data_IF_336246125778
#
_entry.id   IF_336246125778
#
_cell.length_a   1.000
_cell.length_b   1.000
_cell.length_c   1.000
_cell.angle_alpha   90.00
_cell.angle_beta   90.00
_cell.angle_gamma   90.00
#
_symmetry.space_group_name_H-M   'P 1'
#
loop_
_entity.id
_entity.type
_entity.pdbx_description
1 polymer ?
#
# COMPACT_ATOMS: atom_id res chain seq x y z
N UNK A 1 -1.54 25.17 24.36
CA UNK A 1 -3.56 25.33 24.52
C UNK A 1 -3.85 24.66 25.90
N UNK A 2 -4.60 25.42 26.38
CA UNK A 2 -5.10 24.63 27.53
C UNK A 2 -6.12 23.34 27.32
N UNK A 3 -6.01 22.10 28.22
CA UNK A 3 -6.82 21.43 27.61
C UNK A 3 -8.50 21.45 27.81
N UNK A 4 -8.84 22.13 28.40
CA UNK A 4 -10.13 23.05 28.45
C UNK A 4 -10.46 23.92 26.81
N UNK A 5 -9.22 24.21 26.60
CA UNK A 5 -9.50 25.23 24.70
C UNK A 5 -9.69 23.97 23.90
N UNK A 6 -9.39 22.81 24.00
CA UNK A 6 -9.32 21.86 23.16
C UNK A 6 -10.60 20.97 23.03
N UNK A 7 -11.25 21.24 24.47
CA UNK A 7 -12.22 19.84 24.49
C UNK A 7 -13.38 20.95 23.69
N UNK A 8 -13.49 22.36 23.87
CA UNK A 8 -14.48 23.29 22.99
C UNK A 8 -14.68 23.01 21.91
N UNK A 9 -13.31 23.42 21.50
CA UNK A 9 -13.33 22.73 19.83
C UNK A 9 -13.22 21.18 18.64
N UNK A 10 -13.51 20.33 19.50
CA UNK A 10 -13.77 19.08 19.83
C UNK A 10 -14.85 18.78 19.05
N UNK A 11 -15.64 19.30 18.73
CA UNK A 11 -17.09 18.86 17.36
C UNK A 11 -16.96 20.62 16.62
N UNK A 12 -18.19 20.10 15.63
CA UNK A 12 -18.21 21.00 15.23
C UNK A 12 -19.39 22.21 15.82
N UNK A 13 -18.88 23.39 15.68
CA UNK A 13 -20.26 24.11 16.39
C UNK A 13 -20.72 24.84 15.25
N UNK A 14 -21.90 25.20 15.94
CA UNK A 14 -22.66 26.27 14.61
C UNK A 14 -23.38 27.65 15.36
N UNK A 15 -22.72 28.67 14.54
CA UNK A 15 -23.37 30.09 15.13
C UNK A 15 -24.86 30.48 14.73
N UNK A 16 -25.91 29.95 16.14
CA UNK A 16 -27.19 30.65 15.59
C UNK A 16 -27.14 31.92 15.50
N UNK A 17 -27.87 31.92 14.06
CA UNK A 17 -28.19 33.21 13.74
C UNK A 17 -27.30 33.75 12.33
N UNK A 18 -25.93 33.36 12.28
CA UNK A 18 -25.03 34.03 11.29
C UNK A 18 -25.08 32.64 9.85
N UNK A 19 -26.05 32.77 8.77
CA UNK A 19 -26.19 32.16 7.61
C UNK A 19 -25.12 32.68 6.72
N UNK A 20 -24.21 31.31 5.60
CA UNK A 20 -23.55 31.86 4.42
C UNK A 20 -23.88 31.02 3.56
N UNK A 21 -23.56 32.13 2.27
CA UNK A 21 -24.46 31.52 0.87
C UNK A 21 -22.70 30.53 0.28
N UNK A 22 -23.24 29.11 0.38
CA UNK A 22 -22.10 28.16 0.09
C UNK A 22 -22.66 27.46 -1.41
N UNK A 23 -21.82 27.91 -2.23
CA UNK A 23 -21.92 26.91 -3.64
C UNK A 23 -21.71 25.43 -3.38
N UNK A 24 -22.58 24.62 -4.14
CA UNK A 24 -22.50 23.37 -4.56
C UNK A 24 -21.41 23.36 -5.50
N UNK A 25 -20.44 22.44 -5.01
CA UNK A 25 -19.31 22.26 -6.12
C UNK A 25 -18.98 20.92 -6.39
N UNK A 26 -19.49 19.70 -5.23
CA UNK A 26 -19.33 18.12 -5.56
C UNK A 26 -20.39 17.80 -6.88
N UNK A 27 -20.18 16.70 -7.29
CA UNK A 27 -21.12 16.43 -8.63
C UNK A 27 -22.76 15.47 -7.77
N UNK A 28 -22.14 15.16 -6.58
CA UNK A 28 -23.01 14.47 -6.10
C UNK A 28 -24.25 15.26 -5.41
N UNK A 29 -23.03 16.35 -4.41
CA UNK A 29 -24.02 17.81 -3.81
C UNK A 29 -25.20 18.35 -5.00
N UNK A 30 -24.50 18.86 -6.10
CA UNK A 30 -25.10 19.03 -7.07
C UNK A 30 -26.54 17.96 -7.73
N UNK A 31 -26.29 17.00 -7.46
CA UNK A 31 -27.23 16.57 -8.25
C UNK A 31 -28.70 16.00 -7.21
N UNK A 32 -28.08 15.45 -6.07
CA UNK A 32 -29.10 15.62 -4.60
C UNK A 32 -29.80 17.21 -5.00
N UNK A 33 -29.26 17.78 -4.69
CA UNK A 33 -29.89 19.01 -4.76
C UNK A 33 -30.86 19.31 -5.68
N UNK A 34 -30.70 19.02 -7.21
CA UNK A 34 -31.44 18.59 -8.18
C UNK A 34 -32.19 17.92 -7.92
N UNK A 35 -32.61 16.72 -7.72
CA UNK A 35 -33.25 15.67 -7.34
C UNK A 35 -34.34 16.05 -6.02
N UNK A 36 -33.69 17.11 -5.18
CA UNK A 36 -35.53 17.85 -3.90
C UNK A 36 -35.65 18.73 -4.90
N UNK A 37 -35.08 19.36 -5.66
CA UNK A 37 -35.88 20.66 -6.75
C UNK A 37 -36.88 20.11 -7.27
N UNK A 38 -36.40 19.06 -7.94
CA UNK A 38 -36.95 18.66 -9.54
C UNK A 38 -38.44 17.97 -8.78
N UNK A 39 -38.50 17.36 -7.65
CA UNK A 39 -39.26 16.45 -7.04
C UNK A 39 -39.62 15.18 -7.84
N UNK A 40 -41.03 15.11 -8.30
CA UNK A 40 -41.31 13.93 -9.37
C UNK A 40 -40.53 14.07 -10.84
N UNK A 41 -40.30 15.57 -11.20
CA UNK A 41 -39.82 15.88 -12.35
C UNK A 41 -38.21 15.85 -12.96
N UNK A 42 -38.08 14.07 -12.39
CA UNK A 42 -36.65 13.58 -12.75
C UNK A 42 -35.80 13.32 -14.13
N UNK A 43 -37.54 13.54 -15.40
CA UNK A 43 -36.84 12.91 -16.59
C UNK A 43 -35.73 13.76 -17.05
N UNK A 44 -34.88 12.84 -17.40
CA UNK A 44 -33.49 12.87 -18.12
C UNK A 44 -32.11 12.77 -17.26
N UNK A 45 -32.68 12.86 -15.63
CA UNK A 45 -31.61 13.38 -14.81
C UNK A 45 -31.28 11.74 -14.96
N UNK A 46 -30.22 11.00 -14.61
CA UNK A 46 -29.66 9.68 -14.46
C UNK A 46 -29.33 9.47 -13.04
N UNK A 47 -30.00 8.02 -12.50
CA UNK A 47 -29.80 7.99 -11.12
C UNK A 47 -29.15 8.19 -10.55
N UNK A 48 -27.71 7.01 -11.15
CA UNK A 48 -26.48 7.61 -10.67
C UNK A 48 -25.51 8.77 -11.10
N UNK A 49 -25.38 10.00 -9.81
CA UNK A 49 -24.37 10.97 -10.50
C UNK A 49 -23.05 10.66 -10.87
N UNK A 50 -22.30 9.19 -10.46
CA UNK A 50 -21.33 9.16 -11.43
C UNK A 50 -21.52 8.59 -12.78
N UNK A 51 -22.31 8.61 -13.51
CA UNK A 51 -22.38 8.38 -14.47
C UNK A 51 -22.38 9.85 -15.72
N UNK A 52 -23.33 10.75 -14.88
CA UNK A 52 -23.25 12.11 -15.50
C UNK A 52 -22.05 13.19 -15.98
N UNK A 53 -22.18 14.10 -15.89
CA UNK A 53 -20.67 15.12 -16.41
C UNK A 53 -21.74 16.48 -15.20
N UNK A 54 -20.14 16.90 -14.58
CA UNK A 54 -20.58 17.93 -13.81
C UNK A 54 -21.10 19.24 -14.40
N UNK A 55 -20.79 19.67 -15.97
CA UNK A 55 -21.24 20.48 -17.00
C UNK A 55 -22.80 20.12 -16.99
N UNK A 56 -23.07 19.17 -17.42
CA UNK A 56 -24.38 18.73 -18.10
C UNK A 56 -25.11 18.91 -17.09
N UNK A 57 -25.15 18.69 -15.62
CA UNK A 57 -25.62 18.65 -14.22
C UNK A 57 -26.23 20.61 -14.13
N UNK A 58 -24.52 21.14 -14.14
CA UNK A 58 -25.40 23.05 -14.06
C UNK A 58 -25.95 23.26 -15.46
N UNK A 59 -26.09 22.63 -16.42
CA UNK A 59 -26.53 22.90 -17.59
C UNK A 59 -28.35 22.96 -17.41
N UNK A 60 -28.23 21.66 -16.70
CA UNK A 60 -29.87 21.44 -15.99
C UNK A 60 -30.24 22.24 -14.76
N UNK A 61 -29.13 22.57 -14.44
CA UNK A 61 -29.89 23.15 -12.76
C UNK A 61 -30.04 24.69 -13.80
N UNK A 62 -29.46 25.24 -14.88
CA UNK A 62 -29.82 26.56 -15.69
C UNK A 62 -31.20 26.79 -16.22
N UNK A 63 -31.06 25.92 -16.91
CA UNK A 63 -32.60 25.19 -17.67
C UNK A 63 -33.89 25.18 -16.71
N UNK A 64 -33.74 25.25 -15.87
CA UNK A 64 -34.75 24.83 -14.73
C UNK A 64 -34.78 25.96 -13.51
N UNK A 65 -33.93 26.93 -13.88
CA UNK A 65 -33.53 28.40 -13.12
C UNK A 65 -33.26 27.76 -11.43
N UNK A 66 -32.57 26.63 -11.21
CA UNK A 66 -32.40 26.23 -10.25
C UNK A 66 -30.78 26.66 -9.63
N UNK A 67 -31.10 27.84 -8.48
CA UNK A 67 -29.39 28.15 -7.98
C UNK A 67 -28.89 27.09 -7.54
N UNK A 68 -27.52 26.71 -7.32
CA UNK A 68 -26.64 26.06 -7.01
C UNK A 68 -25.78 26.32 -5.73
N UNK A 69 -26.06 27.43 -4.94
CA UNK A 69 -26.10 28.11 -3.66
C UNK A 69 -26.98 27.31 -2.60
N UNK A 70 -26.27 27.12 -1.61
CA UNK A 70 -27.56 26.40 -0.72
C UNK A 70 -27.16 27.78 1.07
N UNK A 71 -27.95 27.90 1.41
CA UNK A 71 -27.97 28.80 2.67
C UNK A 71 -27.85 27.42 3.20
N UNK A 72 -26.39 27.85 4.54
CA UNK A 72 -26.27 27.04 5.43
C UNK A 72 -26.10 27.90 6.72
N UNK A 73 -26.28 27.14 7.80
CA UNK A 73 -25.97 27.84 8.91
C UNK A 73 -24.09 27.65 9.25
N UNK A 74 -23.74 28.78 9.64
CA UNK A 74 -22.44 29.14 9.39
C UNK A 74 -21.55 28.50 10.85
N UNK A 75 -20.73 26.77 10.34
CA UNK A 75 -19.78 26.36 11.13
C UNK A 75 -18.79 26.21 11.55
N UNK A 76 -17.89 26.46 12.65
CA UNK A 76 -16.72 26.35 13.35
C UNK A 76 -16.86 24.56 13.12
N UNK A 77 -16.01 24.13 11.90
CA UNK A 77 -15.79 23.10 11.79
C UNK A 77 -14.53 22.12 13.09
N UNK A 78 -15.02 21.71 13.66
CA UNK A 78 -14.37 20.74 14.69
C UNK A 78 -13.33 19.62 13.75
N UNK A 79 -12.64 18.62 15.26
CA UNK A 79 -11.75 17.92 14.50
C UNK A 79 -11.84 16.20 14.51
N UNK A 80 -13.02 16.25 15.26
CA UNK A 80 -13.38 15.03 15.42
C UNK A 80 -14.09 14.03 14.13
N UNK A 81 -13.43 12.77 13.87
CA UNK A 81 -13.84 12.47 12.18
C UNK A 81 -12.80 12.99 10.82
N UNK A 82 -12.56 13.63 11.08
CA UNK A 82 -11.55 14.50 10.47
C UNK A 82 -10.19 13.69 10.17
N UNK A 83 -9.81 13.11 8.86
CA UNK A 83 -8.50 12.67 8.97
C UNK A 83 -7.21 13.83 9.25
N UNK A 84 -6.51 13.59 10.65
CA UNK A 84 -5.57 14.25 10.70
C UNK A 84 -4.20 14.23 9.91
N UNK A 85 -3.83 15.05 9.37
CA UNK A 85 -2.97 15.39 8.79
C UNK A 85 -1.24 14.92 9.53
N UNK A 86 -0.51 14.76 8.99
CA UNK A 86 0.99 14.35 9.77
C UNK A 86 1.36 14.87 10.38
N UNK A 87 1.55 16.19 10.36
CA UNK A 87 2.07 17.56 10.91
C UNK A 87 1.15 17.90 11.89
N UNK A 88 -0.40 17.49 11.94
CA UNK A 88 -1.40 17.57 12.92
C UNK A 88 -0.81 17.03 14.20
N UNK A 89 -0.76 15.42 13.84
CA UNK A 89 -0.66 14.61 14.63
C UNK A 89 0.70 15.05 15.44
N UNK A 90 2.03 15.19 15.02
CA UNK A 90 3.15 15.66 15.58
C UNK A 90 2.90 16.87 16.57
N UNK A 91 2.25 17.65 15.87
CA UNK A 91 1.91 19.25 16.67
C UNK A 91 1.11 18.76 17.90
N UNK A 92 -0.07 17.78 18.01
CA UNK A 92 -1.11 16.98 19.63
C UNK A 92 -0.56 16.24 20.21
N UNK A 93 1.24 15.46 19.55
CA UNK A 93 2.16 14.98 20.51
C UNK A 93 3.12 15.63 21.23
N UNK A 94 3.42 16.44 20.36
CA UNK A 94 4.52 17.42 21.23
C UNK A 94 5.51 17.14 20.19
N UNK A 95 5.86 16.27 19.22
CA UNK A 95 7.05 15.57 18.57
C UNK A 95 7.59 17.06 17.52
N UNK A 96 7.12 18.08 17.52
CA UNK A 96 7.57 19.07 17.09
C UNK A 96 7.29 20.66 17.46
N UNK A 97 8.51 21.10 17.47
CA UNK A 97 8.40 22.66 17.87
C UNK A 97 7.62 23.71 17.01
N UNK A 98 6.59 24.03 17.90
CA UNK A 98 4.97 25.04 17.30
C UNK A 98 6.05 26.50 17.16
N UNK A 99 6.91 26.76 17.18
CA UNK A 99 7.42 28.43 17.01
C UNK A 99 8.42 27.62 15.65
N UNK A 100 8.86 26.68 15.40
CA UNK A 100 9.26 26.32 14.04
C UNK A 100 8.35 26.35 12.98
N UNK A 101 7.35 25.76 13.56
CA UNK A 101 6.38 25.31 12.72
C UNK A 101 5.35 26.52 11.91
N UNK A 102 5.42 27.96 12.84
CA UNK A 102 4.77 29.10 13.03
C UNK A 102 6.31 29.85 12.20
N UNK A 103 7.09 29.98 12.23
CA UNK A 103 8.39 30.93 11.45
C UNK A 103 8.57 30.61 10.24
N UNK A 104 8.94 28.93 10.18
CA UNK A 104 9.27 28.32 9.20
C UNK A 104 8.43 27.50 8.22
N UNK A 105 7.24 27.89 7.35
CA UNK A 105 6.80 26.94 6.87
C UNK A 105 7.26 26.04 5.93
N UNK A 106 7.59 24.60 6.15
CA UNK A 106 8.02 23.71 5.81
C UNK A 106 9.43 23.64 6.00
N UNK A 107 9.38 23.80 7.41
CA UNK A 107 10.30 23.39 8.70
C UNK A 107 10.45 21.45 8.75
N UNK A 108 9.46 21.00 8.85
CA UNK A 108 9.46 19.68 8.94
C UNK A 108 8.13 19.69 7.57
N UNK A 109 8.50 18.12 7.11
CA UNK A 109 7.51 17.44 5.49
C UNK A 109 7.72 16.43 6.09
N UNK A 110 7.19 15.51 5.44
CA UNK A 110 6.68 13.70 5.16
C UNK A 110 8.24 13.37 4.62
N UNK A 111 9.09 13.82 3.95
CA UNK A 111 10.40 13.34 4.12
C UNK A 111 11.43 13.73 4.56
N UNK A 112 11.51 14.46 5.38
CA UNK A 112 11.98 15.90 5.79
C UNK A 112 12.71 16.51 4.90
N UNK A 113 13.77 17.47 5.63
CA UNK A 113 14.71 18.23 5.01
C UNK A 113 16.12 17.79 4.49
N UNK A 114 16.52 18.04 3.65
CA UNK A 114 18.02 17.71 3.11
C UNK A 114 19.22 18.94 3.67
N UNK A 115 19.71 18.57 4.30
CA UNK A 115 21.23 19.66 4.01
C UNK A 115 21.74 19.90 2.89
N UNK A 116 22.80 20.62 2.69
CA UNK A 116 23.23 21.12 1.51
C UNK A 116 24.50 20.21 0.28
N UNK A 117 24.40 19.12 1.55
CA UNK A 117 25.22 17.69 0.88
C UNK A 117 23.90 16.76 0.56
N UNK A 118 22.93 17.21 0.86
CA UNK A 118 21.90 16.32 0.59
C UNK A 118 21.57 15.13 1.57
N UNK A 119 22.20 15.04 2.59
CA UNK A 119 21.54 14.10 3.71
C UNK A 119 20.31 14.74 4.37
N UNK A 120 19.45 13.79 5.02
CA UNK A 120 18.51 14.06 5.77
C UNK A 120 18.46 14.73 7.26
N UNK A 121 17.96 16.14 7.52
CA UNK A 121 18.30 16.71 8.70
C UNK A 121 17.46 15.86 9.71
N UNK A 122 17.86 15.42 10.50
CA UNK A 122 17.10 14.56 11.86
C UNK A 122 16.14 15.34 12.14
N UNK A 123 14.83 14.81 12.81
CA UNK A 123 13.63 15.32 13.42
C UNK A 123 13.01 16.47 12.87
N UNK A 124 13.36 16.25 11.10
CA UNK A 124 12.72 17.39 10.60
C UNK A 124 11.90 16.44 9.45
N UNK A 125 11.71 14.68 9.29
CA UNK A 125 10.64 13.94 8.96
C UNK A 125 9.11 13.77 9.51
N UNK A 126 8.71 14.26 9.46
CA UNK A 126 7.21 13.61 10.31
C UNK A 126 7.15 12.73 10.19
N UNK A 127 7.49 11.47 8.86
CA UNK A 127 7.09 10.03 8.93
C UNK A 127 8.27 9.36 10.08
N UNK A 128 9.42 10.15 10.16
CA UNK A 128 10.47 9.19 11.30
C UNK A 128 9.99 9.57 12.82
N UNK A 129 9.49 11.10 12.83
CA UNK A 129 8.88 11.36 14.17
C UNK A 129 7.33 10.16 14.23
N UNK A 130 6.92 10.37 13.70
CA UNK A 130 5.41 9.52 14.10
C UNK A 130 5.72 8.00 13.86
N UNK A 131 6.50 7.30 12.80
CA UNK A 131 7.46 5.68 13.03
C UNK A 131 7.99 5.32 14.54
N UNK A 132 7.95 6.49 15.22
CA UNK A 132 9.09 6.61 16.70
C UNK A 132 7.86 6.05 17.30
N UNK A 133 6.62 6.53 16.98
CA UNK A 133 5.53 6.41 18.27
C UNK A 133 4.90 4.83 18.31
N UNK A 134 4.72 4.91 19.47
CA UNK A 134 4.39 3.07 19.43
C UNK A 134 3.23 2.41 18.80
N UNK A 135 2.16 3.18 19.13
CA UNK A 135 1.03 3.04 18.28
C UNK A 135 1.11 2.66 16.78
N UNK A 136 1.72 3.62 16.28
CA UNK A 136 2.30 3.28 15.07
C UNK A 136 3.21 1.76 14.90
N UNK A 137 3.81 1.65 15.69
CA UNK A 137 4.66 0.84 15.80
C UNK A 137 4.37 -0.63 15.69
N UNK A 138 3.13 -0.81 16.87
CA UNK A 138 2.20 -1.90 17.35
C UNK A 138 0.95 -1.65 16.20
N UNK A 139 0.98 -0.86 14.89
CA UNK A 139 -0.21 -1.03 14.29
C UNK A 139 -0.42 -2.06 14.00
N UNK A 140 -1.46 -2.83 14.01
CA UNK A 140 -1.51 -4.24 12.82
C UNK A 140 -2.48 -3.69 11.79
N UNK A 141 -2.09 -4.52 10.61
CA UNK A 141 -3.28 -3.52 10.03
C UNK A 141 -4.64 -4.51 9.94
N UNK A 142 -5.69 -4.11 9.46
CA UNK A 142 -6.81 -4.79 9.36
C UNK A 142 -7.13 -5.74 8.68
N UNK A 143 -6.04 -6.39 7.98
CA UNK A 143 -6.17 -7.45 7.29
C UNK A 143 -5.47 -8.48 8.25
N UNK A 144 -4.22 -8.19 8.54
CA UNK A 144 -3.57 -8.88 10.25
C UNK A 144 -4.31 -9.21 10.97
N UNK A 145 -4.67 -8.42 11.51
CA UNK A 145 -5.88 -8.28 12.62
C UNK A 145 -6.77 -9.55 12.63
N UNK A 146 -7.82 -9.39 11.11
CA UNK A 146 -8.59 -10.22 10.37
C UNK A 146 -7.96 -11.61 10.60
N UNK A 147 -6.95 -11.75 10.15
CA UNK A 147 -6.29 -13.29 9.29
C UNK A 147 -5.73 -13.85 11.26
N UNK A 148 -5.17 -13.15 11.98
CA UNK A 148 -4.61 -13.46 13.38
C UNK A 148 -6.27 -13.91 14.08
N UNK A 149 -7.32 -13.70 13.66
CA UNK A 149 -8.62 -14.11 14.57
C UNK A 149 -8.76 -15.43 14.16
N UNK A 150 -8.26 -15.74 13.12
CA UNK A 150 -8.10 -17.11 12.02
C UNK A 150 -6.89 -18.48 12.46
N UNK A 151 -6.35 -17.51 13.14
CA UNK A 151 -4.59 -18.45 13.65
C UNK A 151 -4.49 -17.83 12.32
N UNK A 152 -4.38 -17.06 11.24
CA UNK A 152 -3.38 -17.08 10.12
C UNK A 152 -2.22 -16.25 10.45
N UNK A 153 -1.42 -16.60 9.39
CA UNK A 153 -0.04 -14.77 9.21
C UNK A 153 -0.21 -14.50 8.04
N UNK A 154 -0.45 -13.12 7.39
CA UNK A 154 -0.25 -12.29 6.52
C UNK A 154 1.21 -12.79 6.46
N UNK A 155 1.89 -12.39 5.05
CA UNK A 155 2.38 -11.97 4.65
C UNK A 155 2.66 -11.18 3.28
N UNK A 156 3.07 -9.87 3.74
CA UNK A 156 2.89 -8.83 2.72
C UNK A 156 4.25 -8.90 1.96
N UNK A 157 3.85 -9.42 0.02
CA UNK A 157 4.61 -8.72 -0.77
C UNK A 157 4.67 -7.39 -1.35
N UNK A 158 5.47 -6.94 -1.22
CA UNK A 158 6.11 -5.44 -1.99
C UNK A 158 5.32 -4.76 -3.31
N UNK A 159 4.69 -4.08 -3.17
CA UNK A 159 4.06 -3.61 -3.92
C UNK A 159 4.45 -3.01 -5.61
N UNK A 160 3.68 -3.93 -6.86
CA UNK A 160 4.67 -3.82 -7.77
C UNK A 160 5.68 -4.38 -8.07
N UNK A 161 5.36 -5.77 -7.51
CA UNK A 161 6.66 -6.66 -7.48
C UNK A 161 5.80 -8.22 -7.75
N UNK A 162 5.29 -8.36 -9.04
CA UNK A 162 4.60 -9.75 -9.22
C UNK A 162 5.46 -10.99 -9.05
N UNK A 163 6.50 -10.82 -9.35
CA UNK A 163 7.54 -11.67 -9.45
C UNK A 163 7.65 -12.44 -8.55
N UNK A 164 7.14 -12.31 -7.06
CA UNK A 164 7.24 -12.64 -5.34
C UNK A 164 6.10 -12.59 -4.89
N UNK A 165 5.07 -12.25 -5.50
CA UNK A 165 3.93 -12.51 -5.21
C UNK A 165 3.40 -14.02 -4.88
N UNK A 166 2.42 -14.26 -3.69
CA UNK A 166 2.13 -14.85 -3.44
C UNK A 166 2.72 -16.75 -3.44
N UNK A 167 4.41 -16.40 -3.39
CA UNK A 167 5.24 -17.23 -2.84
C UNK A 167 4.90 -18.01 -4.69
N UNK A 168 4.59 -17.44 -5.64
CA UNK A 168 5.28 -17.50 -6.91
C UNK A 168 3.63 -18.01 -8.02
N UNK A 169 2.57 -17.25 -6.98
CA UNK A 169 0.73 -17.15 -7.97
C UNK A 169 0.68 -16.64 -9.00
N UNK A 170 2.00 -16.04 -9.73
CA UNK A 170 2.18 -15.87 -10.66
C UNK A 170 2.20 -16.00 -12.41
N UNK A 171 3.51 -17.48 -11.33
CA UNK A 171 3.75 -18.10 -11.86
C UNK A 171 2.84 -19.00 -12.39
N UNK A 172 2.20 -19.26 -11.48
CA UNK A 172 1.37 -20.60 -11.28
C UNK A 172 0.01 -19.93 -12.28
N UNK A 173 -0.51 -18.54 -12.44
CA UNK A 173 -1.25 -18.27 -13.13
C UNK A 173 -0.57 -18.46 -14.61
N UNK A 174 0.35 -18.09 -14.92
CA UNK A 174 1.19 -18.02 -16.07
C UNK A 174 1.01 -19.16 -16.76
N UNK A 175 1.48 -20.18 -15.71
CA UNK A 175 1.42 -21.69 -16.51
C UNK A 175 -0.18 -21.90 -17.09
N UNK A 176 -1.12 -21.96 -15.97
CA UNK A 176 -2.48 -22.11 -16.59
C UNK A 176 -3.03 -21.10 -17.61
N UNK A 177 -3.09 -20.09 -17.74
CA UNK A 177 -2.93 -19.35 -18.36
C UNK A 177 -2.35 -19.68 -20.02
N UNK A 178 -1.17 -20.23 -20.25
CA UNK A 178 -0.64 -20.72 -21.24
C UNK A 178 -1.49 -21.94 -21.67
N UNK A 179 -1.97 -22.60 -20.54
CA UNK A 179 -2.74 -23.93 -21.46
C UNK A 179 -4.09 -23.01 -21.79
N UNK A 180 -4.72 -22.34 -21.26
CA UNK A 180 -6.10 -21.56 -21.58
C UNK A 180 -5.90 -21.08 -23.54
N UNK A 181 -5.03 -20.82 -23.49
CA UNK A 181 -4.53 -19.68 -24.36
C UNK A 181 -4.11 -20.73 -25.61
N UNK A 182 -4.02 -21.83 -25.68
CA UNK A 182 -3.89 -23.10 -26.05
C UNK A 182 -5.18 -24.24 -26.56
N UNK A 183 -6.46 -23.81 -25.73
CA UNK A 183 -7.24 -24.26 -26.24
C UNK A 183 -7.98 -23.49 -27.48
N UNK A 184 -8.60 -24.07 -28.51
CA UNK A 184 -9.26 -23.19 -29.07
C UNK A 184 -10.66 -22.02 -28.88
N UNK A 185 -10.97 -21.43 -29.43
CA UNK A 185 -12.01 -20.60 -28.78
C UNK A 185 -13.03 -21.33 -28.97
N UNK A 186 -13.92 -22.46 -29.94
CA UNK A 186 -15.16 -22.65 -30.02
C UNK A 186 -15.12 -24.00 -28.84
N UNK A 187 -14.01 -24.76 -28.25
CA UNK A 187 -13.89 -25.33 -27.03
C UNK A 187 -14.08 -24.48 -25.39
N UNK A 188 -13.57 -23.25 -25.48
CA UNK A 188 -14.15 -22.44 -24.14
C UNK A 188 -14.80 -21.05 -24.10
N UNK A 189 -15.49 -20.74 -25.63
CA UNK A 189 -16.60 -19.74 -25.79
C UNK A 189 -17.85 -20.13 -24.91
N UNK A 190 -18.35 -19.18 -24.45
CA UNK A 190 -19.36 -19.54 -23.19
C UNK A 190 -18.94 -19.73 -22.04
N UNK A 191 -19.96 -19.25 -20.72
CA UNK A 191 -19.25 -19.25 -19.56
C UNK A 191 -19.40 -20.73 -18.83
N UNK A 192 -19.87 -22.17 -19.55
CA UNK A 192 -19.97 -23.24 -18.70
C UNK A 192 -19.01 -23.97 -19.71
N UNK A 193 -18.52 -23.78 -21.21
CA UNK A 193 -17.32 -24.27 -21.60
C UNK A 193 -16.44 -23.79 -20.83
N UNK A 194 -16.12 -22.55 -21.02
CA UNK A 194 -14.96 -21.57 -20.15
C UNK A 194 -14.66 -22.37 -18.64
N UNK A 195 -15.66 -22.80 -17.85
CA UNK A 195 -15.22 -22.97 -16.53
C UNK A 195 -14.97 -24.29 -16.70
N UNK A 196 -15.56 -24.82 -17.27
CA UNK A 196 -15.32 -26.30 -17.57
C UNK A 196 -13.65 -26.77 -17.95
N UNK A 197 -13.55 -25.83 -18.59
CA UNK A 197 -12.11 -25.91 -19.63
C UNK A 197 -10.99 -25.12 -18.12
N UNK A 198 -11.47 -24.42 -18.02
CA UNK A 198 -10.50 -23.94 -16.53
C UNK A 198 -10.45 -24.91 -15.08
N UNK A 199 -10.96 -25.59 -14.99
CA UNK A 199 -11.33 -26.38 -13.57
C UNK A 199 -10.30 -28.09 -14.25
N UNK A 200 -11.10 -28.31 -15.84
CA UNK A 200 -10.44 -29.79 -16.07
C UNK A 200 -8.96 -29.68 -16.40
N UNK A 201 -8.38 -28.64 -17.31
CA UNK A 201 -7.03 -28.26 -18.04
C UNK A 201 -6.26 -27.17 -17.47
N UNK A 202 -6.75 -25.60 -16.80
CA UNK A 202 -6.00 -24.84 -16.57
C UNK A 202 -5.70 -24.81 -14.81
N UNK A 203 -6.36 -25.91 -13.92
CA UNK A 203 -6.28 -25.86 -13.05
C UNK A 203 -6.14 -27.60 -12.58
N UNK A 204 -5.82 -28.52 -13.22
CA UNK A 204 -5.70 -29.80 -13.17
C UNK A 204 -4.23 -29.69 -12.26
N UNK A 205 -4.69 -30.71 -11.55
CA UNK A 205 -3.63 -30.62 -10.29
C UNK A 205 -2.71 -32.02 -10.75
N UNK A 206 -3.02 -33.04 -12.02
CA UNK A 206 -2.12 -34.05 -12.23
C UNK A 206 -1.23 -34.22 -13.64
N UNK A 207 -2.13 -33.10 -14.35
CA UNK A 207 -1.25 -32.53 -15.48
C UNK A 207 -0.72 -31.05 -15.97
N UNK A 208 -1.38 -29.94 -15.03
CA UNK A 208 -0.83 -28.74 -15.39
C UNK A 208 -0.25 -28.11 -14.30
N UNK A 209 -0.80 -27.82 -12.84
CA UNK A 209 -0.78 -27.42 -11.88
C UNK A 209 0.43 -28.89 -10.92
N UNK A 210 0.98 -29.30 -11.59
CA UNK A 210 1.27 -30.66 -10.66
C UNK A 210 1.90 -29.90 -9.24
N UNK A 211 2.27 -30.87 -8.44
CA UNK A 211 3.15 -30.50 -7.00
C UNK A 211 4.45 -30.22 -7.33
N UNK A 212 5.06 -30.81 -8.83
CA UNK A 212 6.33 -30.12 -9.65
C UNK A 212 6.08 -29.11 -10.25
N UNK A 213 4.96 -28.57 -10.63
CA UNK A 213 4.89 -27.79 -11.45
C UNK A 213 5.08 -26.41 -10.46
N UNK A 214 3.89 -26.33 -9.39
CA UNK A 214 3.97 -25.54 -8.55
C UNK A 214 5.49 -25.47 -7.85
N UNK A 215 5.94 -26.59 -6.88
CA UNK A 215 6.92 -26.26 -6.44
C UNK A 215 8.17 -25.57 -7.52
N UNK A 216 8.21 -25.56 -8.17
CA UNK A 216 9.37 -24.67 -8.85
C UNK A 216 8.53 -23.72 -9.72
N UNK A 217 7.21 -23.15 -9.50
CA UNK A 217 6.73 -21.91 -9.93
C UNK A 217 7.62 -21.41 -8.12
N UNK A 218 7.00 -21.88 -7.01
CA UNK A 218 7.66 -21.54 -6.17
C UNK A 218 9.26 -21.12 -5.67
N UNK A 219 9.77 -21.98 -6.66
CA UNK A 219 11.78 -21.74 -6.26
C UNK A 219 12.00 -20.60 -7.46
N UNK A 220 10.70 -20.45 -8.25
CA UNK A 220 11.34 -19.45 -9.33
C UNK A 220 10.69 -17.70 -8.53
N UNK A 221 9.97 -18.00 -7.78
CA UNK A 221 9.64 -16.90 -6.75
C UNK A 221 11.04 -16.54 -5.64
N UNK A 222 11.36 -17.14 -5.53
CA UNK A 222 12.13 -17.60 -4.34
C UNK A 222 13.83 -17.26 -4.83
N UNK A 223 14.06 -17.89 -6.35
CA UNK A 223 14.64 -16.98 -7.10
C UNK A 223 15.65 -15.79 -7.02
N UNK A 224 14.09 -15.16 -7.52
CA UNK A 224 13.62 -13.55 -7.30
C UNK A 224 14.38 -12.70 -6.07
N UNK A 225 13.72 -13.48 -4.71
CA UNK A 225 14.15 -12.69 -3.78
C UNK A 225 15.45 -13.21 -3.46
N UNK A 226 15.98 -13.91 -3.85
CA UNK A 226 17.61 -14.24 -3.61
C UNK A 226 18.40 -13.36 -4.57
N UNK A 227 17.81 -12.89 -5.54
CA UNK A 227 18.51 -11.99 -6.14
C UNK A 227 18.60 -10.29 -6.03
N UNK A 228 17.20 -10.04 -5.47
CA UNK A 228 17.08 -8.30 -4.51
C UNK A 228 17.96 -8.27 -3.44
N UNK A 229 17.77 -9.53 -2.62
CA UNK A 229 18.62 -9.67 -1.37
C UNK A 229 20.18 -9.17 -1.51
N UNK A 230 20.60 -10.21 -2.63
CA UNK A 230 22.35 -10.07 -3.22
C UNK A 230 22.49 -8.38 -4.01
N UNK A 231 21.28 -7.86 -4.43
CA UNK A 231 21.44 -6.54 -4.98
C UNK A 231 21.54 -5.59 -3.51
N UNK A 232 20.56 -5.49 -3.16
CA UNK A 232 21.24 -4.92 -2.24
C UNK A 232 22.66 -4.86 -0.91
N UNK A 233 23.08 -6.17 -1.06
CA UNK A 233 24.34 -5.76 -0.29
C UNK A 233 25.71 -5.40 -0.84
N UNK A 234 24.88 -5.63 -2.28
CA UNK A 234 26.05 -5.03 -3.03
C UNK A 234 26.22 -3.36 -3.33
N UNK A 235 24.91 -2.86 -3.20
CA UNK A 235 24.71 -1.79 -2.81
C UNK A 235 24.81 -1.17 -1.78
N UNK A 236 24.73 -1.36 -1.03
CA UNK A 236 25.37 -1.24 0.65
C UNK A 236 26.91 -1.50 0.43
N UNK A 237 27.63 -2.25 0.38
CA UNK A 237 29.42 -2.34 -0.27
C UNK A 237 29.44 -1.46 -0.34
N UNK A 238 29.09 -0.36 -1.97
CA UNK A 238 29.83 0.27 -2.87
C UNK A 238 29.49 1.34 -1.52
N UNK A 239 28.34 1.85 -0.88
CA UNK A 239 27.69 3.07 -0.19
C UNK A 239 28.88 2.93 1.19
N UNK A 240 29.24 1.86 1.58
CA UNK A 240 30.45 1.56 2.31
C UNK A 240 31.76 2.27 2.19
N UNK A 241 32.54 2.52 0.89
CA UNK A 241 33.25 3.72 0.63
C UNK A 241 33.07 4.83 1.11
N UNK A 242 32.25 5.32 1.14
CA UNK A 242 32.09 6.65 1.33
C UNK A 242 30.58 6.76 2.68
N UNK A 243 31.04 6.09 4.07
CA UNK A 243 30.61 6.41 4.88
C UNK A 243 29.78 5.24 5.66
N UNK A 244 29.31 4.44 5.97
CA UNK A 244 28.65 3.71 7.21
C UNK A 244 27.27 3.60 7.02
N UNK A 245 26.86 2.41 6.95
CA UNK A 245 25.65 1.74 6.69
C UNK A 245 25.32 0.00 6.87
N UNK A 246 24.79 -0.67 8.29
CA UNK A 246 25.04 -1.42 8.26
C UNK A 246 24.89 -3.12 7.45
N UNK A 247 25.78 -4.01 7.93
CA UNK A 247 25.62 -4.99 7.19
C UNK A 247 24.26 -5.30 7.56
N UNK A 248 23.53 -6.61 6.33
CA UNK A 248 22.22 -7.12 6.64
C UNK A 248 22.55 -8.75 8.03
N UNK A 249 22.04 -8.00 9.15
CA UNK A 249 21.70 -8.97 9.74
C UNK A 249 20.83 -10.74 9.03
N UNK A 250 21.93 -11.30 9.57
CA UNK A 250 21.22 -12.57 9.19
C UNK A 250 22.68 -14.00 8.90
N UNK A 251 22.35 -15.18 9.26
CA UNK A 251 23.04 -16.19 9.38
C UNK A 251 24.11 -16.54 8.23
N UNK A 252 23.66 -16.04 7.00
CA UNK A 252 24.28 -16.41 5.52
C UNK A 252 25.75 -15.65 5.14
N UNK A 253 26.26 -16.01 5.28
CA UNK A 253 27.75 -16.33 5.17
C UNK A 253 27.27 -15.76 3.36
N UNK A 254 28.73 -14.48 3.24
CA UNK A 254 28.83 -13.70 1.84
C UNK A 254 28.69 -15.04 0.77
N UNK A 255 30.10 -16.01 1.64
CA UNK A 255 30.47 -17.13 1.09
C UNK A 255 29.64 -18.19 0.65
N UNK A 256 28.63 -18.18 1.17
CA UNK A 256 27.50 -19.11 0.19
C UNK A 256 26.45 -18.24 -0.62
N UNK A 257 26.40 -17.40 -0.41
CA UNK A 257 26.26 -16.78 -1.32
C UNK A 257 26.53 -16.18 -2.49
N UNK A 258 28.00 -16.37 -2.51
CA UNK A 258 28.49 -16.04 -3.76
C UNK A 258 28.86 -17.76 -4.44
N UNK A 259 28.65 -18.71 -3.77
CA UNK A 259 28.62 -19.70 -4.31
C UNK A 259 27.50 -20.35 -5.26
N UNK A 260 26.60 -19.47 -4.74
CA UNK A 260 25.29 -19.44 -5.48
C UNK A 260 25.01 -18.48 -6.38
N UNK A 261 26.40 -17.50 -6.14
CA UNK A 261 26.20 -16.34 -7.35
C UNK A 261 26.94 -17.54 -8.78
N UNK A 262 27.42 -18.45 -8.52
CA UNK A 262 28.48 -18.87 -9.80
C UNK A 262 27.44 -19.68 -10.49
N UNK A 263 26.57 -19.88 -10.21
CA UNK A 263 24.89 -20.36 -10.92
C UNK A 263 24.73 -19.87 -11.71
N UNK A 264 24.49 -18.07 -11.19
CA UNK A 264 23.55 -17.40 -11.66
C UNK A 264 23.68 -16.28 -12.69
N UNK A 265 23.92 -16.79 -13.74
CA UNK A 265 24.42 -15.48 -15.04
C UNK A 265 23.39 -16.38 -16.04
N UNK A 266 22.30 -15.34 -16.34
CA UNK A 266 22.13 -14.64 -17.68
C UNK A 266 22.06 -13.02 -16.92
N UNK A 267 23.20 -12.77 -16.94
CA UNK A 267 23.75 -11.62 -15.62
C UNK A 267 23.37 -10.38 -14.99
N UNK A 268 22.22 -9.71 -16.01
CA UNK A 268 21.33 -9.01 -15.68
C UNK A 268 20.27 -9.26 -16.26
N UNK A 269 19.94 -10.14 -16.14
CA UNK A 269 18.05 -10.36 -16.17
C UNK A 269 17.75 -9.88 -15.03
N UNK A 270 17.68 -8.76 -15.40
CA UNK A 270 17.17 -8.33 -13.56
C UNK A 270 17.68 -6.95 -13.34
N UNK A 271 19.27 -6.00 -13.68
CA UNK A 271 19.91 -5.32 -13.45
C UNK A 271 18.69 -4.15 -13.24
N UNK A 272 17.58 -4.69 -13.51
CA UNK A 272 16.40 -4.56 -14.84
C UNK A 272 15.17 -5.52 -14.40
N UNK A 273 14.69 -5.15 -15.18
CA UNK A 273 13.82 -4.37 -15.75
C UNK A 273 13.58 -3.47 -14.62
N UNK A 274 14.47 -2.59 -14.08
CA UNK A 274 13.73 -1.44 -13.15
C UNK A 274 14.73 -1.47 -11.83
N UNK A 275 16.28 -0.21 -12.59
CA UNK A 275 15.69 1.23 -11.42
C UNK A 275 14.87 1.95 -11.76
N UNK A 276 13.73 1.93 -12.58
CA UNK A 276 13.15 1.87 -14.34
C UNK A 276 11.87 1.60 -14.35
N UNK A 277 11.11 2.44 -13.90
CA UNK A 277 9.88 3.10 -14.49
C UNK A 277 9.19 4.24 -13.28
N UNK A 278 10.53 4.67 -12.41
CA UNK A 278 9.40 6.04 -11.93
C UNK A 278 7.88 6.69 -11.87
N UNK A 279 7.63 6.13 -10.80
CA UNK A 279 6.42 6.64 -10.07
C UNK A 279 6.20 5.86 -8.76
N UNK A 280 6.70 6.64 -7.47
CA UNK A 280 6.47 6.61 -6.42
C UNK A 280 6.89 5.08 -5.68
N UNK A 281 8.21 4.89 -5.72
CA UNK A 281 8.67 3.49 -4.75
C UNK A 281 8.93 3.91 -3.63
N UNK A 282 9.16 2.90 -2.96
CA UNK A 282 9.45 2.47 -1.18
C UNK A 282 10.97 2.97 -0.66
N UNK A 283 11.21 4.14 -1.29
CA UNK A 283 11.62 4.98 -0.42
C UNK A 283 11.21 5.55 1.03
N UNK A 284 10.48 4.88 1.60
CA UNK A 284 9.27 5.16 1.97
C UNK A 284 9.12 3.98 3.23
N UNK A 285 9.78 2.85 3.10
CA UNK A 285 9.59 2.11 4.58
C UNK A 285 10.93 1.36 4.51
N UNK A 286 11.76 2.43 5.38
CA UNK A 286 12.50 1.80 6.71
C UNK A 286 13.89 1.03 6.20
N UNK A 287 14.99 1.13 6.65
CA UNK A 287 15.85 0.65 6.82
C UNK A 287 15.80 -0.23 8.73
N UNK A 288 16.07 -1.26 8.96
CA UNK A 288 16.47 -1.60 10.57
C UNK A 288 15.16 -2.18 10.49
N UNK A 289 14.96 -3.71 10.68
CA UNK A 289 15.09 -4.71 11.71
C UNK A 289 14.77 -5.10 12.80
N UNK A 290 13.49 -5.68 13.03
CA UNK A 290 13.30 -6.68 14.09
C UNK A 290 13.79 -7.80 14.27
N UNK A 291 14.59 -7.49 15.46
CA UNK A 291 15.43 -8.55 16.02
C UNK A 291 14.58 -9.41 17.08
N UNK A 292 14.38 -10.59 15.95
CA UNK A 292 13.06 -11.89 16.51
C UNK A 292 14.72 -12.77 17.71
N UNK A 293 14.76 -12.30 18.77
CA UNK A 293 15.48 -12.93 19.92
C UNK A 293 14.84 -14.26 20.10
N UNK A 294 15.55 -15.56 19.50
CA UNK A 294 15.20 -16.46 19.82
C UNK A 294 15.86 -16.96 21.49
N UNK A 295 15.50 -16.92 22.15
CA UNK A 295 15.41 -17.86 23.36
C UNK A 295 15.70 -19.31 23.27
N UNK A 296 16.82 -19.93 22.77
CA UNK A 296 17.47 -20.80 22.99
C UNK A 296 17.19 -22.37 23.15
N UNK A 297 17.26 -23.23 21.75
CA UNK A 297 17.95 -24.63 22.45
C UNK A 297 17.54 -25.43 21.05
N UNK A 298 16.89 -25.29 20.02
CA UNK A 298 16.39 -25.83 18.82
C UNK A 298 17.30 -25.23 17.69
N UNK A 299 18.20 -25.83 16.88
CA UNK A 299 18.72 -25.24 15.37
C UNK A 299 17.75 -25.42 14.25
N UNK A 300 17.58 -24.57 13.81
CA UNK A 300 16.83 -24.43 12.67
C UNK A 300 16.76 -25.77 11.62
N UNK A 301 17.64 -25.81 11.54
CA UNK A 301 18.98 -27.60 11.09
C UNK A 301 18.06 -28.79 11.82
N UNK A 302 17.86 -28.69 13.03
CA UNK A 302 16.85 -29.66 13.62
C UNK A 302 15.46 -29.95 13.89
N UNK A 303 14.91 -28.60 13.34
CA UNK A 303 13.41 -28.59 13.07
C UNK A 303 13.49 -29.44 11.28
N UNK A 304 14.18 -28.92 10.41
CA UNK A 304 14.39 -29.16 8.93
C UNK A 304 14.32 -30.79 8.75
N UNK A 305 15.02 -30.98 9.67
CA UNK A 305 15.39 -32.56 10.01
C UNK A 305 14.71 -33.86 10.62
N UNK A 306 13.74 -32.58 11.45
CA UNK A 306 12.17 -33.46 11.96
C UNK A 306 11.12 -33.65 10.99
N UNK A 307 10.89 -32.37 10.02
CA UNK A 307 10.22 -32.33 9.09
C UNK A 307 10.57 -33.09 7.72
N UNK A 308 11.31 -33.47 7.24
CA UNK A 308 12.35 -34.13 6.24
C UNK A 308 11.54 -35.86 6.95
N UNK A 309 11.96 -36.31 8.23
CA UNK A 309 11.89 -37.58 8.96
C UNK A 309 9.99 -38.10 8.86
N UNK A 310 9.05 -36.65 8.93
CA UNK A 310 7.81 -36.83 9.26
C UNK A 310 7.04 -37.59 7.71
N UNK A 311 8.14 -37.19 6.48
CA UNK A 311 7.75 -37.04 5.01
C UNK A 311 8.14 -38.24 4.54
N UNK A 312 8.64 -39.42 5.06
CA UNK A 312 8.70 -40.90 4.89
C UNK A 312 7.56 -41.63 5.60
#
# INVERSE_FOLDING_TARGET
MSSEQQSTTKYDQEFEGETVMRALRSKKEIHAHLIHKLGTNTAGLPSDPARTSLAFLRDVANQHGIDLSVEEVKKQKGWVNTPKGALQMCIERGLVDLELVKRRKGHYMMPGRKDAEGKLIEGTSLRMLLQGCDDFKKEISMLEWVAKQYGWRVIFSPKCHPEIAGVGIEYVWSVSKNCLVRIPLPQRKGKDRFTKQVLDVCFNSEKTLTKQTVRGCAQKARQFVIAYLLLHAVEAARDEGTSGTKPLTGEVSLETMRKKQSELKFATIRAAQKMYKRHRGIAMFDHEEEKISFTSSESIEDWMRKEQRKSA
#
